data_IF_902664435915
#
_entry.id   IF_902664435915
#
_cell.length_a   1.000
_cell.length_b   1.000
_cell.length_c   1.000
_cell.angle_alpha   90.00
_cell.angle_beta   90.00
_cell.angle_gamma   90.00
#
_symmetry.space_group_name_H-M   'P 1'
#
loop_
_entity.id
_entity.type
_entity.pdbx_description
1 polymer ?
#
# COMPACT_ATOMS: atom_id res chain seq x y z
N UNK A 1 17.53 -0.29 -0.34
CA UNK A 1 16.23 -0.72 0.61
C UNK A 1 14.77 -1.10 0.58
N UNK A 2 14.08 -1.60 1.09
CA UNK A 2 12.54 -2.21 1.10
C UNK A 2 11.73 -1.68 1.22
N UNK A 3 10.39 -1.66 0.08
CA UNK A 3 9.29 -0.89 0.46
C UNK A 3 8.30 -1.60 0.30
N UNK A 4 7.24 -2.00 1.39
CA UNK A 4 5.78 -2.46 1.15
C UNK A 4 4.96 -1.72 0.58
N UNK A 5 4.22 -1.85 -1.04
CA UNK A 5 2.83 -1.15 -1.24
C UNK A 5 1.89 -2.18 -1.01
N UNK A 6 0.88 -1.29 -0.25
CA UNK A 6 -0.73 -1.79 -0.11
C UNK A 6 -1.86 -1.75 -0.70
N UNK A 7 -1.33 -0.30 -1.22
CA UNK A 7 -2.20 0.40 -2.20
C UNK A 7 -1.75 0.94 -3.76
N UNK A 8 -2.14 2.39 -4.25
CA UNK A 8 -1.87 2.29 -5.31
C UNK A 8 -0.68 1.86 -6.51
N UNK A 9 0.65 1.87 -5.24
CA UNK A 9 1.72 1.31 -5.74
C UNK A 9 1.81 0.06 -5.83
N UNK A 10 1.16 -0.97 -5.38
CA UNK A 10 0.93 -2.07 -6.26
C UNK A 10 0.95 -2.44 -7.54
N UNK A 11 0.35 -1.45 -8.47
CA UNK A 11 0.16 -1.52 -9.67
C UNK A 11 1.67 -0.92 -10.10
N UNK A 12 1.67 -1.65 -10.59
CA UNK A 12 3.35 -2.00 -11.90
C UNK A 12 3.65 -0.72 -13.13
N UNK A 13 2.83 -0.11 -13.54
CA UNK A 13 2.93 0.91 -14.11
C UNK A 13 2.92 2.32 -13.31
N UNK A 14 2.00 2.39 -12.32
CA UNK A 14 2.27 3.27 -11.85
C UNK A 14 3.03 3.88 -10.86
N UNK A 15 3.98 2.31 -10.37
CA UNK A 15 5.38 2.55 -9.66
C UNK A 15 6.42 3.34 -10.47
N UNK A 16 6.52 2.27 -11.65
CA UNK A 16 7.13 2.57 -12.79
C UNK A 16 7.17 4.29 -12.86
N UNK A 17 6.10 4.57 -13.28
CA UNK A 17 5.85 6.63 -13.53
C UNK A 17 6.40 6.86 -12.37
N UNK A 18 6.45 6.75 -10.96
CA UNK A 18 7.27 7.40 -9.95
C UNK A 18 8.57 7.00 -9.68
N UNK A 19 9.08 5.61 -9.52
CA UNK A 19 10.20 5.58 -9.30
C UNK A 19 10.66 4.49 -10.05
N UNK A 20 11.16 4.75 -11.68
CA UNK A 20 11.23 4.12 -12.77
C UNK A 20 12.31 2.97 -12.38
N UNK A 21 13.47 3.11 -11.18
CA UNK A 21 14.60 2.25 -10.86
C UNK A 21 13.97 1.32 -9.46
N UNK A 22 12.45 1.56 -9.38
CA UNK A 22 12.12 0.09 -8.29
C UNK A 22 12.40 -1.01 -8.88
N UNK A 23 12.39 -2.10 -8.75
CA UNK A 23 12.42 -3.37 -9.05
C UNK A 23 11.65 -3.91 -8.13
N UNK A 24 10.34 -4.65 -8.72
CA UNK A 24 9.27 -5.74 -8.05
C UNK A 24 9.98 -7.01 -7.31
N UNK A 25 9.55 -7.51 -6.06
CA UNK A 25 10.09 -8.39 -5.86
C UNK A 25 9.19 -9.72 -5.53
N UNK A 26 8.05 -9.24 -5.92
CA UNK A 26 6.86 -9.97 -5.69
C UNK A 26 5.96 -9.74 -4.68
N UNK A 27 4.67 -10.29 -4.66
CA UNK A 27 3.60 -10.05 -4.08
C UNK A 27 3.86 -11.28 -2.39
N UNK A 28 3.43 -10.75 -1.06
CA UNK A 28 3.71 -11.03 -0.42
C UNK A 28 2.36 -10.82 0.99
N UNK A 29 2.20 -11.74 1.38
CA UNK A 29 1.04 -11.28 2.92
C UNK A 29 1.26 -11.04 3.98
N UNK A 30 1.44 -10.05 4.17
CA UNK A 30 2.00 -9.34 6.11
C UNK A 30 0.46 -9.91 6.47
N UNK A 31 1.13 -10.13 7.67
CA UNK A 31 0.00 -10.71 8.88
C UNK A 31 0.29 -10.05 9.70
N UNK A 32 -1.18 -10.33 10.80
CA UNK A 32 -1.50 -9.59 11.79
C UNK A 32 -2.05 -7.58 11.31
N UNK A 33 -1.98 -7.70 9.94
CA UNK A 33 -2.74 -6.48 9.47
C UNK A 33 -3.52 -6.19 8.34
N UNK A 34 -4.66 -5.30 8.56
CA UNK A 34 -5.82 -5.57 7.60
C UNK A 34 -5.60 -3.88 6.91
N UNK A 35 -6.38 -4.50 5.54
CA UNK A 35 -6.38 -3.34 4.80
C UNK A 35 -7.51 -2.43 5.06
N UNK A 36 -7.91 -1.22 4.49
CA UNK A 36 -8.71 -0.37 5.55
C UNK A 36 -9.09 1.27 4.31
N UNK A 37 -10.09 1.77 4.21
CA UNK A 37 -10.14 2.38 3.06
C UNK A 37 -10.59 3.63 3.89
N UNK A 38 -9.95 5.00 4.21
CA UNK A 38 -9.85 6.19 4.51
C UNK A 38 -10.12 7.46 3.28
N UNK A 39 -11.43 6.66 2.38
CA UNK A 39 -10.55 8.12 1.21
C UNK A 39 -9.36 7.44 -0.05
N UNK A 40 -8.52 6.96 1.43
CA UNK A 40 -6.97 6.26 0.59
C UNK A 40 -6.77 5.05 1.18
N UNK A 41 -5.65 4.07 0.70
CA UNK A 41 -5.48 2.91 1.43
C UNK A 41 -4.91 3.08 2.25
N UNK A 42 -5.45 2.58 3.80
CA UNK A 42 -4.36 2.27 4.99
C UNK A 42 -4.50 0.87 5.24
N UNK A 43 -3.92 0.91 6.55
CA UNK A 43 -3.88 -0.35 6.98
C UNK A 43 -3.98 -0.05 8.68
N UNK A 44 -4.55 -0.99 9.45
CA UNK A 44 -4.44 -1.24 10.78
C UNK A 44 -3.86 -2.52 11.43
N UNK A 45 -3.28 -2.82 12.74
CA UNK A 45 -3.02 -4.28 13.23
C UNK A 45 -4.16 -4.95 13.58
N UNK A 46 -4.47 -5.90 12.89
CA UNK A 46 -5.47 -6.85 13.59
C UNK A 46 -5.14 -8.47 13.30
N UNK A 47 -4.81 -9.23 14.41
CA UNK A 47 -4.77 -10.37 14.24
C UNK A 47 -4.92 -11.54 13.47
N UNK A 48 -6.41 -10.90 13.30
CA UNK A 48 -7.19 -11.93 12.01
C UNK A 48 -7.37 -11.58 11.17
N UNK A 49 -6.49 -10.88 10.57
CA UNK A 49 -6.13 -10.39 8.73
C UNK A 49 -4.27 -10.98 8.22
N UNK A 50 -4.68 -11.00 7.16
CA UNK A 50 -3.58 -11.11 6.44
C UNK A 50 -3.41 -9.94 5.23
N UNK A 51 -2.32 -8.88 5.34
CA UNK A 51 -2.56 -8.05 4.20
C UNK A 51 -1.62 -8.35 3.06
N UNK A 52 -2.41 -8.16 1.62
CA UNK A 52 -1.75 -8.02 0.72
C UNK A 52 -0.72 -7.09 0.25
N UNK A 53 0.26 -7.64 0.05
CA UNK A 53 1.18 -6.42 -0.18
C UNK A 53 2.44 -6.61 -1.26
N UNK A 54 2.75 -6.10 -2.18
CA UNK A 54 4.16 -5.80 -3.07
C UNK A 54 5.21 -5.43 -2.43
N UNK A 55 6.35 -6.60 -2.47
CA UNK A 55 7.76 -5.93 -2.35
C UNK A 55 8.26 -5.01 -3.52
N UNK A 56 8.62 -4.01 -3.06
CA UNK A 56 10.01 -3.06 -3.83
C UNK A 56 11.47 -3.36 -3.81
N UNK A 57 12.23 -2.93 -4.13
CA UNK A 57 13.16 -2.80 -3.75
C UNK A 57 13.61 -1.07 -4.74
N UNK A 58 14.08 -0.55 -3.28
CA UNK A 58 14.12 1.40 -4.19
C UNK A 58 15.49 1.54 -3.53
N UNK A 59 15.52 2.47 -4.11
CA UNK A 59 16.70 3.75 -4.21
C UNK A 59 16.32 4.87 -3.73
N UNK A 60 17.67 5.62 -2.83
CA UNK A 60 17.23 6.60 -1.99
C UNK A 60 16.48 8.10 -2.92
N UNK A 61 16.53 7.99 -4.10
CA UNK A 61 15.66 8.92 -4.47
C UNK A 61 14.43 8.35 -4.98
N UNK A 62 13.94 6.91 -4.96
CA UNK A 62 12.76 6.66 -5.00
C UNK A 62 12.09 6.88 -3.76
N UNK A 63 12.22 6.43 -2.49
CA UNK A 63 11.90 7.07 -1.33
C UNK A 63 11.74 8.46 -1.38
N UNK A 64 12.57 9.39 -2.48
CA UNK A 64 11.52 10.95 -1.94
C UNK A 64 10.94 11.31 -2.84
N UNK A 65 10.56 10.25 -3.62
CA UNK A 65 9.54 10.32 -4.65
C UNK A 65 8.07 9.71 -3.92
N UNK A 66 8.22 8.65 -3.54
CA UNK A 66 7.26 8.52 -2.79
C UNK A 66 6.98 9.15 -1.36
N UNK A 67 7.90 9.81 -0.79
CA UNK A 67 7.23 10.85 0.08
C UNK A 67 6.37 11.74 -0.39
N UNK A 68 7.04 12.33 -1.55
CA UNK A 68 5.99 13.22 -2.43
C UNK A 68 4.49 12.29 -2.79
N UNK A 69 4.49 11.48 -3.40
CA UNK A 69 3.44 11.47 -3.55
C UNK A 69 2.37 10.73 -2.21
N UNK A 70 2.88 10.24 -1.47
CA UNK A 70 2.13 10.16 -0.17
C UNK A 70 1.78 10.86 0.95
N UNK A 71 2.33 11.93 0.42
CA UNK A 71 2.46 13.68 0.95
C UNK A 71 3.00 13.19 2.60
N UNK A 72 3.70 12.91 2.82
CA UNK A 72 4.69 12.55 3.55
C UNK A 72 4.83 13.82 4.13
N UNK A 73 5.13 14.50 5.38
CA UNK A 73 4.62 13.84 6.53
C UNK A 73 2.79 13.86 6.85
N UNK A 74 2.81 15.13 5.70
CA UNK A 74 1.18 15.58 6.07
C UNK A 74 -0.17 14.39 6.37
N UNK A 75 -0.01 13.78 5.48
CA UNK A 75 -1.39 12.69 4.82
C UNK A 75 -0.85 11.41 5.43
N UNK A 76 0.48 10.83 5.05
CA UNK A 76 1.20 9.68 5.69
C UNK A 76 1.94 10.01 5.91
N UNK A 77 2.28 9.08 7.50
CA UNK A 77 3.96 8.52 7.65
C UNK A 77 4.31 7.71 7.40
N UNK A 78 5.24 7.46 7.80
CA UNK A 78 6.23 6.13 7.17
C UNK A 78 6.99 5.57 8.67
N UNK A 79 7.25 4.34 8.59
CA UNK A 79 7.46 3.47 9.21
C UNK A 79 8.28 2.16 8.97
N UNK A 80 9.16 2.02 9.70
CA UNK A 80 9.68 0.52 9.45
C UNK A 80 9.49 -0.42 10.36
N UNK A 81 8.63 -1.60 9.51
CA UNK A 81 8.36 -3.35 10.07
C UNK A 81 9.02 -4.18 10.36
N UNK A 82 8.92 -5.09 10.84
CA UNK A 82 10.12 -6.45 11.03
C UNK A 82 11.18 -6.06 11.48
N UNK A 83 11.46 -5.81 11.86
CA UNK A 83 12.98 -5.64 12.87
C UNK A 83 13.68 -4.55 11.86
N UNK A 84 12.31 -3.39 11.25
CA UNK A 84 12.88 -2.20 10.76
C UNK A 84 13.95 -2.40 9.61
N UNK A 85 12.74 -3.71 8.92
CA UNK A 85 13.67 -4.49 7.21
C UNK A 85 12.93 -3.73 6.19
N UNK A 86 11.71 -3.35 6.20
CA UNK A 86 10.65 -2.73 5.45
C UNK A 86 10.41 -1.16 5.78
N UNK A 87 10.46 -0.44 4.39
CA UNK A 87 9.54 0.87 4.77
C UNK A 87 8.27 0.39 4.57
N UNK A 88 6.76 1.21 5.18
CA UNK A 88 5.79 1.34 4.87
C UNK A 88 5.39 2.13 4.89
N UNK A 89 4.17 3.04 4.51
CA UNK A 89 3.24 4.47 4.85
C UNK A 89 1.79 4.04 5.40
N UNK A 90 1.55 4.47 6.09
CA UNK A 90 0.55 4.49 6.99
C UNK A 90 -0.05 6.22 6.90
N UNK A 91 -1.12 6.22 6.87
CA UNK A 91 -2.36 7.58 7.09
C UNK A 91 -1.78 8.23 8.67
N UNK A 92 -2.05 9.48 9.40
CA UNK A 92 -1.62 10.02 10.12
C UNK A 92 -3.54 10.12 10.73
N UNK A 93 -4.11 10.53 9.82
CA UNK A 93 -5.39 10.21 10.64
C UNK A 93 -6.30 9.07 10.06
N UNK A 94 -6.41 8.45 11.24
CA UNK A 94 -6.92 6.92 11.58
C UNK A 94 -8.68 6.72 11.80
N UNK A 95 -9.42 8.10 11.85
CA UNK A 95 -10.11 7.71 12.28
C UNK A 95 -11.64 7.76 10.98
N UNK A 96 -12.02 6.74 11.41
CA UNK A 96 -12.95 6.76 10.41
C UNK A 96 -12.38 5.61 8.97
N UNK A 97 -13.57 5.49 8.47
CA UNK A 97 -13.68 4.76 6.99
C UNK A 97 -14.52 5.79 5.92
N UNK A 98 -13.94 5.76 5.00
CA UNK A 98 -14.37 6.33 3.57
C UNK A 98 -13.96 5.81 2.73
N UNK A 99 -14.83 5.32 1.21
CA UNK A 99 -14.73 4.84 0.38
C UNK A 99 -13.32 5.45 -1.02
N UNK A 100 -13.05 4.76 -1.41
CA UNK A 100 -12.25 5.22 -2.44
C UNK A 100 -12.95 5.13 -3.57
N UNK A 101 -12.26 6.33 -4.63
CA UNK A 101 -12.77 6.61 -6.07
C UNK A 101 -12.41 5.33 -6.62
N UNK A 102 -13.56 5.10 -7.93
CA UNK A 102 -13.39 4.52 -8.71
C UNK A 102 -12.23 4.04 -9.22
N UNK A 103 -11.59 5.12 -9.62
CA UNK A 103 -10.45 5.40 -10.40
C UNK A 103 -9.06 4.77 -9.21
N UNK A 104 -9.23 4.99 -8.38
CA UNK A 104 -7.92 4.77 -7.63
C UNK A 104 -8.08 3.53 -6.74
N UNK A 105 -9.48 2.83 -6.66
CA UNK A 105 -9.72 1.52 -6.58
C UNK A 105 -8.85 0.66 -7.72
N UNK A 106 -9.66 1.07 -8.85
CA UNK A 106 -9.38 -0.04 -10.08
C UNK A 106 -7.57 -0.43 -10.06
N UNK A 107 -6.93 1.01 -9.67
CA UNK A 107 -5.30 0.97 -9.85
C UNK A 107 -5.19 -0.09 -8.59
N UNK A 108 -5.78 -0.05 -7.86
CA UNK A 108 -5.04 -1.25 -6.90
C UNK A 108 -5.38 -2.48 -7.07
N UNK A 109 -6.67 -2.74 -7.79
CA UNK A 109 -6.98 -3.64 -8.44
C UNK A 109 -6.20 -4.38 -9.18
N UNK A 110 -5.56 -3.23 -10.33
CA UNK A 110 -4.63 -4.00 -11.55
C UNK A 110 -3.47 -4.06 -10.30
N UNK A 111 -2.81 -3.85 -9.68
CA UNK A 111 -1.86 -4.25 -9.25
C UNK A 111 -2.09 -5.84 -8.51
N UNK A 112 -2.78 -6.06 -7.75
CA UNK A 112 -3.07 -7.36 -7.02
C UNK A 112 -3.04 -7.87 -8.05
N UNK A 113 -3.79 -7.68 -9.57
CA UNK A 113 -3.74 -8.52 -10.89
C UNK A 113 -2.07 -9.00 -11.39
N UNK A 114 -1.35 -7.84 -11.26
CA UNK A 114 -0.06 -7.98 -11.59
C UNK A 114 0.83 -8.81 -11.23
N UNK A 115 0.48 -9.12 -9.75
CA UNK A 115 1.22 -9.51 -8.64
C UNK A 115 0.79 -11.00 -7.91
N UNK A 116 -0.47 -11.07 -8.95
CA UNK A 116 -1.06 -12.90 -8.49
C UNK A 116 -1.87 -12.65 -6.67
N UNK A 117 -1.80 -11.40 -6.34
CA UNK A 117 -2.37 -11.06 -5.07
C UNK A 117 -4.14 -11.73 -5.08
N UNK A 118 -4.51 -12.08 -4.02
CA UNK A 118 -5.40 -12.60 -3.47
C UNK A 118 -6.38 -11.12 -3.14
N UNK A 119 -7.99 -10.80 -4.02
CA UNK A 119 -8.38 -9.73 -3.94
C UNK A 119 -9.35 -9.75 -3.03
N UNK A 120 -9.72 -10.96 -1.90
CA UNK A 120 -10.54 -11.12 -1.28
C UNK A 120 -11.11 -9.62 -0.28
N UNK A 121 -9.87 -9.77 0.28
CA UNK A 121 -9.30 -8.45 1.39
C UNK A 121 -10.13 -7.08 0.75
N UNK A 122 -9.59 -7.15 -0.58
CA UNK A 122 -9.67 -5.84 -1.24
C UNK A 122 -11.02 -5.47 -0.97
N UNK A 123 -11.56 -6.38 -1.61
CA UNK A 123 -13.05 -6.34 -2.43
C UNK A 123 -14.24 -5.70 -0.69
N UNK A 124 -13.69 -6.89 0.48
CA UNK A 124 -14.09 -6.46 1.85
C UNK A 124 -14.23 -5.28 2.30
N UNK A 125 -12.49 -4.60 1.74
CA UNK A 125 -11.94 -3.35 2.44
C UNK A 125 -13.04 -1.91 1.63
N UNK A 126 -13.40 -2.23 0.75
CA UNK A 126 -14.43 -1.62 -0.45
C UNK A 126 -15.60 -1.40 0.34
N UNK A 127 -16.11 -2.59 0.25
CA UNK A 127 -17.46 -2.85 1.47
C UNK A 127 -18.07 -2.27 2.03
N UNK A 128 -16.72 -2.61 3.46
CA UNK A 128 -16.54 -1.83 4.58
C UNK A 128 -16.70 -0.45 4.74
N UNK A 129 -16.42 0.46 3.65
CA UNK A 129 -16.26 1.69 3.77
C UNK A 129 -17.02 2.66 3.04
N UNK A 130 -18.08 1.76 2.38
CA UNK A 130 -18.97 1.88 1.88
C UNK A 130 -20.16 3.13 2.67
#
# INVERSE_FOLDING_TARGET
MLYLAYGMNTNQEAMASGCPKAKPLGGFYLPNHRLVFRGYADFEQNSNYILPVVMWEITDDCLKELNKLEDYPRLYNRTKINERRFWIYNMNDQSGTKSPSDDYYRMIEQGYKDFALDEYQLRVARHEAA
#
